data_IF_123798113574
#
_entry.id   IF_123798113574
#
_cell.length_a   1.000
_cell.length_b   1.000
_cell.length_c   1.000
_cell.angle_alpha   90.00
_cell.angle_beta   90.00
_cell.angle_gamma   90.00
#
_symmetry.space_group_name_H-M   'P 1'
#
loop_
_entity.id
_entity.type
_entity.pdbx_description
1 polymer ?
#
# COMPACT_ATOMS: atom_id res chain seq x y z
N UNK A 1 24.85 30.57 -12.93
CA UNK A 1 25.11 30.06 -11.67
C UNK A 1 24.26 28.96 -11.03
N UNK A 2 22.81 29.15 -11.28
CA UNK A 2 21.79 28.44 -11.13
C UNK A 2 21.91 26.77 -11.10
N UNK A 3 22.91 26.73 -12.19
CA UNK A 3 22.96 24.86 -12.85
C UNK A 3 23.87 24.22 -11.97
N UNK A 4 24.86 25.37 -11.09
CA UNK A 4 25.90 24.40 -9.93
C UNK A 4 25.43 23.98 -8.92
N UNK A 5 24.23 24.56 -8.61
CA UNK A 5 23.81 24.81 -7.15
C UNK A 5 22.78 23.41 -7.19
N UNK A 6 22.43 23.55 -8.81
CA UNK A 6 20.92 22.08 -8.36
C UNK A 6 21.71 20.83 -8.79
N UNK A 7 22.91 20.62 -9.36
CA UNK A 7 24.08 19.49 -9.41
C UNK A 7 24.38 19.41 -7.91
N UNK A 8 24.68 20.19 -7.46
CA UNK A 8 25.35 20.42 -6.18
C UNK A 8 24.27 19.39 -4.69
N UNK A 9 22.75 20.21 -5.07
CA UNK A 9 21.81 19.62 -4.51
C UNK A 9 21.39 18.44 -4.50
N UNK A 10 21.50 17.87 -6.25
CA UNK A 10 20.98 16.07 -6.52
C UNK A 10 22.48 15.52 -5.73
N UNK A 11 23.30 16.05 -6.16
CA UNK A 11 24.69 15.16 -5.83
C UNK A 11 24.16 14.61 -3.82
N UNK A 12 23.87 15.93 -3.31
CA UNK A 12 24.03 15.68 -2.06
C UNK A 12 22.64 14.94 -1.77
N UNK A 13 22.01 14.77 -1.86
CA UNK A 13 20.37 14.26 -1.88
C UNK A 13 20.59 12.52 -2.31
N UNK A 14 21.56 12.59 -3.62
CA UNK A 14 21.75 10.87 -3.78
C UNK A 14 22.73 10.32 -2.69
N UNK A 15 23.62 10.99 -2.09
CA UNK A 15 24.50 10.56 -0.95
C UNK A 15 23.65 10.36 -0.03
N UNK A 16 22.98 11.19 0.27
CA UNK A 16 21.56 10.74 1.35
C UNK A 16 21.18 9.93 1.54
N UNK A 17 20.58 9.46 0.54
CA UNK A 17 19.82 8.25 -0.09
C UNK A 17 20.88 7.12 0.02
N UNK A 18 21.89 7.42 -0.66
CA UNK A 18 22.51 5.85 -0.87
C UNK A 18 22.74 5.17 1.31
N UNK A 19 23.44 6.39 1.89
CA UNK A 19 23.73 6.16 3.24
C UNK A 19 22.69 5.92 3.99
N UNK A 20 21.51 6.31 3.78
CA UNK A 20 20.03 5.39 4.24
C UNK A 20 19.41 4.03 3.89
N UNK A 21 20.22 4.26 2.77
CA UNK A 21 20.10 2.64 2.33
C UNK A 21 20.90 1.27 2.86
N UNK A 22 22.19 2.20 3.08
CA UNK A 22 22.84 1.08 3.42
C UNK A 22 22.74 0.91 5.02
N UNK A 23 22.25 1.67 5.98
CA UNK A 23 22.00 1.59 7.37
C UNK A 23 20.64 0.25 7.25
N UNK A 24 19.64 0.90 6.52
CA UNK A 24 19.00 -0.32 6.32
C UNK A 24 19.58 -1.53 6.06
N UNK A 25 20.04 -1.73 5.36
CA UNK A 25 20.32 -2.79 5.09
C UNK A 25 21.05 -3.65 5.92
N UNK A 26 21.62 -2.58 7.16
CA UNK A 26 22.82 -3.40 8.21
C UNK A 26 21.64 -3.78 9.08
N UNK A 27 20.88 -2.99 9.24
CA UNK A 27 19.90 -3.29 9.99
C UNK A 27 18.80 -4.71 10.27
N UNK A 28 18.89 -5.35 8.41
CA UNK A 28 18.18 -6.15 8.29
C UNK A 28 19.07 -7.26 8.38
N UNK A 29 20.06 -6.95 7.91
CA UNK A 29 21.58 -8.24 8.42
C UNK A 29 21.56 -8.49 10.04
N UNK A 30 21.33 -7.01 10.83
CA UNK A 30 21.42 -7.38 12.10
C UNK A 30 20.48 -8.53 12.29
N UNK A 31 18.93 -8.08 12.27
CA UNK A 31 17.81 -8.66 12.59
C UNK A 31 17.98 -9.99 11.84
N UNK A 32 18.35 -10.42 11.00
CA UNK A 32 18.21 -12.06 10.36
C UNK A 32 19.47 -12.96 10.91
N UNK A 33 20.46 -12.27 11.84
CA UNK A 33 21.91 -12.39 12.87
C UNK A 33 20.73 -12.97 14.38
N UNK A 34 20.04 -12.64 14.38
CA UNK A 34 19.24 -12.38 15.43
C UNK A 34 18.11 -13.55 15.93
N UNK A 35 17.26 -13.48 14.75
CA UNK A 35 16.45 -14.68 14.74
C UNK A 35 16.40 -15.88 15.20
N UNK A 36 17.56 -16.93 14.91
CA UNK A 36 17.99 -17.89 15.18
C UNK A 36 18.14 -17.93 16.89
N UNK A 37 18.81 -17.08 17.19
CA UNK A 37 19.18 -16.26 18.90
C UNK A 37 18.13 -16.54 19.43
N UNK A 38 17.16 -15.93 18.87
CA UNK A 38 15.49 -15.79 19.53
C UNK A 38 15.03 -17.05 19.54
N UNK A 39 14.83 -17.70 18.63
CA UNK A 39 14.44 -19.02 18.47
C UNK A 39 14.76 -20.20 19.09
N UNK A 40 16.34 -20.25 19.81
CA UNK A 40 17.17 -20.98 20.44
C UNK A 40 16.47 -20.76 21.58
N UNK A 41 16.70 -19.55 22.05
CA UNK A 41 16.63 -19.00 23.57
C UNK A 41 14.88 -19.49 24.13
N UNK A 42 13.99 -19.06 23.05
CA UNK A 42 12.58 -19.86 23.07
C UNK A 42 12.64 -21.15 23.13
N UNK A 43 13.49 -22.09 22.46
CA UNK A 43 13.63 -23.20 22.86
C UNK A 43 13.64 -23.95 24.45
N UNK A 44 15.06 -23.08 24.80
CA UNK A 44 15.69 -23.60 25.96
C UNK A 44 14.70 -22.91 27.10
N UNK A 45 14.04 -21.71 27.19
CA UNK A 45 12.79 -21.32 28.07
C UNK A 45 11.46 -22.60 28.00
N UNK A 46 11.25 -22.80 27.04
CA UNK A 46 10.39 -23.97 27.28
C UNK A 46 10.78 -25.07 27.66
N UNK A 47 11.50 -25.70 27.73
CA UNK A 47 12.91 -26.93 28.00
C UNK A 47 12.76 -26.39 29.65
N UNK A 48 13.25 -25.43 29.92
CA UNK A 48 13.09 -25.01 31.35
C UNK A 48 11.98 -24.93 32.16
N UNK A 49 10.33 -25.24 31.68
CA UNK A 49 9.42 -25.23 32.48
C UNK A 49 8.57 -23.52 32.02
N UNK A 50 9.23 -22.61 31.43
CA UNK A 50 8.45 -21.65 31.59
C UNK A 50 7.19 -21.21 30.21
N UNK A 51 5.76 -21.25 30.68
CA UNK A 51 4.82 -20.93 29.78
C UNK A 51 4.91 -20.13 28.45
N UNK A 52 4.91 -19.83 27.65
CA UNK A 52 5.01 -19.58 26.26
C UNK A 52 3.79 -18.31 26.33
N UNK A 53 2.66 -18.85 26.93
CA UNK A 53 1.32 -17.99 26.88
C UNK A 53 1.11 -17.08 27.85
N UNK A 54 2.01 -17.07 28.54
CA UNK A 54 1.93 -15.97 29.63
C UNK A 54 1.69 -14.59 29.30
N UNK A 55 0.68 -14.27 30.05
CA UNK A 55 0.34 -12.66 29.48
C UNK A 55 1.52 -11.60 29.81
N UNK A 56 2.03 -11.78 30.91
CA UNK A 56 3.32 -10.99 31.55
C UNK A 56 4.74 -11.28 30.97
N UNK A 57 4.70 -12.48 30.65
CA UNK A 57 6.58 -13.04 30.19
C UNK A 57 6.14 -13.97 29.21
N UNK A 58 4.68 -13.89 28.79
CA UNK A 58 4.97 -14.89 27.09
C UNK A 58 6.05 -14.73 25.99
N UNK A 59 6.37 -15.52 25.81
CA UNK A 59 7.38 -15.43 24.44
C UNK A 59 6.59 -16.25 23.18
N UNK A 60 5.85 -15.59 22.38
CA UNK A 60 5.26 -15.83 21.38
C UNK A 60 6.08 -16.45 19.96
N UNK A 61 6.02 -17.69 19.53
CA UNK A 61 6.77 -18.40 18.48
C UNK A 61 7.00 -16.76 17.68
N UNK A 62 8.45 -16.93 17.40
CA UNK A 62 8.63 -15.74 16.20
C UNK A 62 8.86 -16.61 14.83
N UNK A 63 7.27 -16.38 13.92
CA UNK A 63 7.56 -16.73 12.91
C UNK A 63 8.12 -15.97 11.78
N UNK A 64 8.66 -15.92 10.69
CA UNK A 64 9.23 -15.22 9.03
C UNK A 64 7.99 -13.76 8.82
N UNK A 65 6.64 -14.56 9.03
CA UNK A 65 6.04 -13.24 9.09
C UNK A 65 6.04 -12.23 10.14
N UNK A 66 6.36 -12.02 11.01
CA UNK A 66 6.37 -11.40 12.22
C UNK A 66 7.65 -10.27 11.87
N UNK A 67 8.65 -10.77 10.77
CA UNK A 67 9.67 -9.80 10.85
C UNK A 67 9.25 -9.19 9.61
N UNK A 68 8.45 -9.11 9.24
CA UNK A 68 7.31 -7.77 8.16
C UNK A 68 7.61 -6.93 8.40
N UNK A 69 8.29 -5.29 8.55
CA UNK A 69 7.72 -3.85 8.55
C UNK A 69 7.31 -3.42 7.39
N UNK A 70 6.81 -2.30 7.16
CA UNK A 70 6.57 -1.67 6.36
C UNK A 70 7.80 -0.74 5.72
N UNK A 71 8.33 -0.42 4.58
CA UNK A 71 9.57 0.35 4.12
C UNK A 71 9.20 1.41 4.00
N UNK A 72 9.74 2.44 5.20
CA UNK A 72 9.05 3.65 4.78
C UNK A 72 10.08 4.44 3.83
N UNK A 73 10.91 3.85 2.76
CA UNK A 73 11.33 4.74 2.10
C UNK A 73 11.30 4.01 0.49
N UNK A 74 10.56 3.10 0.45
CA UNK A 74 9.97 2.85 -1.25
C UNK A 74 8.79 3.42 -1.14
N UNK A 75 8.57 3.70 -2.30
CA UNK A 75 7.09 4.09 -2.42
C UNK A 75 6.46 2.58 -2.62
N UNK A 76 5.19 2.68 -1.82
CA UNK A 76 4.80 1.54 -1.23
C UNK A 76 4.20 0.94 -2.56
N UNK A 77 4.20 -0.75 -2.32
CA UNK A 77 3.20 -1.15 -3.65
C UNK A 77 2.01 -1.35 -3.62
N UNK A 78 1.04 -1.05 -5.17
CA UNK A 78 -0.59 -1.07 -4.57
C UNK A 78 -1.08 -2.78 -3.98
N UNK A 79 -1.60 -2.58 -2.69
CA UNK A 79 -2.01 -3.60 -1.99
C UNK A 79 -1.28 -4.00 -0.63
N UNK A 80 -0.03 -3.11 -0.46
CA UNK A 80 0.52 -3.38 0.95
C UNK A 80 -0.09 -2.72 1.62
N UNK A 81 -1.04 -1.84 1.50
CA UNK A 81 -1.78 -1.23 2.43
C UNK A 81 -2.37 -2.08 3.74
N UNK A 82 -2.82 -2.68 2.89
CA UNK A 82 -3.28 -4.46 4.03
C UNK A 82 -2.79 -5.18 4.87
N UNK A 83 -1.69 -4.84 4.79
CA UNK A 83 -0.35 -5.64 5.19
C UNK A 83 -0.01 -5.03 6.36
N UNK A 84 -0.06 -6.14 7.89
CA UNK A 84 0.31 -5.58 9.68
C UNK A 84 1.33 -5.77 9.24
N UNK A 85 2.13 -4.92 10.08
CA UNK A 85 3.71 -5.00 10.59
C UNK A 85 3.42 -6.52 11.79
N UNK A 86 4.60 -6.70 11.70
CA UNK A 86 4.65 -7.67 12.40
C UNK A 86 4.86 -7.77 14.10
N UNK A 87 4.30 -7.97 15.35
CA UNK A 87 4.28 -7.86 16.50
C UNK A 87 5.55 -7.42 17.56
N UNK A 88 6.49 -7.76 16.88
CA UNK A 88 7.81 -7.61 17.17
C UNK A 88 8.16 -5.73 17.04
N UNK A 89 7.56 -5.31 15.94
CA UNK A 89 7.82 -3.88 15.79
C UNK A 89 7.31 -3.02 16.81
N UNK A 90 8.07 -2.90 17.51
CA UNK A 90 6.82 -2.02 18.88
C UNK A 90 6.24 -0.54 18.44
N UNK A 91 5.15 -0.36 18.53
CA UNK A 91 4.16 0.31 17.86
C UNK A 91 5.15 1.15 19.33
N UNK A 92 5.87 1.99 19.53
CA UNK A 92 6.62 2.94 20.08
C UNK A 92 7.73 2.84 20.78
N UNK A 93 8.23 1.91 21.09
CA UNK A 93 9.18 1.19 22.28
C UNK A 93 10.36 1.94 21.93
N UNK A 94 10.61 3.24 22.74
CA UNK A 94 11.57 4.01 22.81
C UNK A 94 12.84 3.79 23.85
N UNK A 95 13.47 3.27 23.58
CA UNK A 95 14.80 2.67 25.08
C UNK A 95 15.11 3.85 25.79
N UNK A 96 14.58 5.05 25.67
CA UNK A 96 15.63 6.35 26.75
C UNK A 96 13.86 7.44 26.94
N UNK A 97 13.19 6.86 27.19
CA UNK A 97 11.49 7.76 27.37
C UNK A 97 11.49 7.55 28.79
N UNK A 98 11.26 8.08 29.62
CA UNK A 98 10.74 8.06 30.80
C UNK A 98 9.38 7.39 30.79
N UNK A 99 8.56 6.51 31.96
CA UNK A 99 6.82 6.55 31.88
C UNK A 99 5.95 7.37 31.25
N UNK A 100 6.43 8.79 31.81
CA UNK A 100 5.63 10.06 31.57
C UNK A 100 5.87 10.46 30.44
N UNK A 101 7.11 10.52 29.55
CA UNK A 101 7.29 11.10 28.39
C UNK A 101 6.36 9.70 27.41
N UNK A 102 6.70 8.67 27.68
CA UNK A 102 6.14 7.15 27.27
C UNK A 102 4.64 7.82 26.89
N UNK A 103 3.89 7.98 28.28
CA UNK A 103 2.66 8.12 28.34
C UNK A 103 2.20 9.33 27.32
N UNK A 104 3.12 10.11 26.97
CA UNK A 104 2.25 11.55 26.26
C UNK A 104 3.00 11.58 24.99
N UNK A 105 3.60 11.02 24.26
CA UNK A 105 4.38 10.76 23.28
C UNK A 105 4.04 9.35 22.53
N UNK A 106 4.36 8.33 22.71
CA UNK A 106 3.80 7.34 22.19
C UNK A 106 2.21 7.47 21.61
N UNK A 107 0.96 7.55 22.23
CA UNK A 107 -0.27 7.85 21.84
C UNK A 107 0.12 8.62 20.36
N UNK A 108 0.64 10.21 20.57
CA UNK A 108 0.71 10.62 19.41
C UNK A 108 1.43 10.49 17.99
N UNK A 109 2.61 9.68 18.38
CA UNK A 109 3.56 8.99 17.14
C UNK A 109 2.38 7.65 16.70
N UNK A 110 1.53 6.96 17.52
CA UNK A 110 1.13 5.88 16.91
C UNK A 110 -0.10 6.82 16.20
N UNK A 111 -1.29 7.58 16.47
CA UNK A 111 -1.90 8.22 15.74
C UNK A 111 -1.39 8.95 14.39
N UNK A 112 0.05 9.52 14.73
CA UNK A 112 0.42 9.73 13.51
C UNK A 112 0.33 8.40 12.21
N UNK A 113 1.13 7.48 12.86
CA UNK A 113 1.45 6.73 11.97
C UNK A 113 0.02 6.20 11.52
N UNK A 114 -1.02 6.02 12.27
CA UNK A 114 -2.85 5.03 11.78
C UNK A 114 -3.21 6.34 10.95
N UNK A 115 -2.35 7.57 11.10
CA UNK A 115 -3.25 8.84 10.42
C UNK A 115 -2.49 8.52 8.86
N UNK A 116 -1.53 8.83 8.79
CA UNK A 116 -0.53 8.17 7.59
C UNK A 116 -1.24 6.93 6.66
N UNK A 117 -1.03 5.69 7.31
CA UNK A 117 -1.52 4.60 6.72
C UNK A 117 -3.03 4.97 6.16
N UNK A 118 -4.15 5.96 7.03
CA UNK A 118 -5.31 5.83 6.31
C UNK A 118 -5.10 6.73 5.25
N UNK A 119 -4.77 7.62 5.04
CA UNK A 119 -4.40 8.87 3.92
C UNK A 119 -3.61 8.35 2.79
N UNK A 120 -2.69 7.27 3.00
CA UNK A 120 -1.97 6.26 2.24
C UNK A 120 -3.18 5.23 1.18
N UNK A 121 -4.28 4.72 1.95
CA UNK A 121 -5.07 3.22 1.93
C UNK A 121 -6.24 4.28 0.44
N UNK A 122 -6.92 5.84 1.10
CA UNK A 122 -7.55 6.39 0.44
C UNK A 122 -6.58 6.63 -1.03
N UNK A 123 -5.55 6.78 -1.09
CA UNK A 123 -4.65 6.97 -2.10
C UNK A 123 -4.77 5.99 -2.82
N UNK A 124 -4.73 4.79 -2.53
CA UNK A 124 -4.46 3.36 -3.22
C UNK A 124 -5.95 3.02 -4.02
N UNK A 125 -6.71 3.71 -3.19
CA UNK A 125 -7.85 3.34 -3.24
C UNK A 125 -8.26 3.85 -4.18
N UNK A 126 -7.89 5.70 -4.94
CA UNK A 126 -8.21 6.20 -5.87
C UNK A 126 -7.47 5.89 -6.70
N UNK A 127 -6.50 5.50 -6.71
CA UNK A 127 -5.20 4.78 -8.24
C UNK A 127 -5.95 3.87 -8.21
N UNK A 128 -6.34 2.83 -7.76
CA UNK A 128 -7.26 1.61 -8.44
C UNK A 128 -7.93 2.05 -9.19
N UNK A 129 -9.25 3.23 -8.69
CA UNK A 129 -10.58 3.18 -9.10
C UNK A 129 -10.32 4.18 -10.79
N UNK A 130 -9.03 5.18 -10.77
CA UNK A 130 -8.87 5.66 -12.11
C UNK A 130 -8.01 4.37 -12.86
N UNK A 131 -7.04 3.50 -12.73
CA UNK A 131 -6.67 2.60 -13.66
C UNK A 131 -8.14 1.51 -14.26
N UNK A 132 -9.48 1.10 -13.41
CA UNK A 132 -10.38 0.51 -13.65
C UNK A 132 -10.89 0.99 -15.22
N UNK A 133 -11.19 3.06 -14.51
CA UNK A 133 -11.62 3.91 -15.50
C UNK A 133 -10.88 4.22 -16.90
N UNK A 134 -9.50 4.03 -16.85
CA UNK A 134 -8.34 4.36 -18.07
C UNK A 134 -8.37 3.07 -18.59
N UNK A 135 -8.04 1.58 -17.78
CA UNK A 135 -8.73 0.13 -18.46
C UNK A 135 -9.96 -0.09 -19.18
N UNK A 136 -10.72 0.79 -19.38
CA UNK A 136 -12.24 0.26 -19.27
C UNK A 136 -12.72 1.39 -21.05
N UNK A 137 -12.13 2.73 -20.74
CA UNK A 137 -12.00 3.43 -21.65
C UNK A 137 -10.67 3.12 -22.66
N UNK A 138 -9.90 2.83 -22.52
CA UNK A 138 -8.70 1.91 -23.26
C UNK A 138 -9.48 0.45 -23.95
N UNK A 139 -10.38 -0.45 -23.28
CA UNK A 139 -10.65 -1.10 -24.25
C UNK A 139 -11.73 -0.63 -25.14
N UNK A 140 -12.80 -0.24 -25.05
CA UNK A 140 -13.81 0.69 -25.67
C UNK A 140 -13.30 1.15 -26.92
N UNK A 141 -12.26 2.10 -26.61
CA UNK A 141 -10.87 3.07 -27.89
C UNK A 141 -10.71 1.77 -28.74
N UNK A 142 -10.18 0.82 -28.17
CA UNK A 142 -9.84 -0.38 -28.61
C UNK A 142 -10.68 -0.83 -29.81
N UNK A 143 -11.89 -1.17 -29.10
CA UNK A 143 -12.75 -2.08 -30.11
C UNK A 143 -13.22 -1.32 -30.98
N UNK A 144 -13.53 0.25 -30.43
CA UNK A 144 -13.73 0.96 -31.96
C UNK A 144 -12.49 1.24 -33.30
N UNK A 145 -11.22 1.56 -32.70
CA UNK A 145 -10.17 1.22 -33.34
C UNK A 145 -10.35 -0.47 -34.22
N UNK A 146 -10.22 -1.78 -33.94
CA UNK A 146 -10.67 -2.31 -34.69
C UNK A 146 -11.21 -2.93 -35.35
N UNK A 147 -13.01 -1.80 -35.04
CA UNK A 147 -14.09 -2.00 -35.75
C UNK A 147 -13.56 -1.14 -36.95
N UNK A 148 -13.02 0.10 -37.42
CA UNK A 148 -12.48 0.54 -38.11
C UNK A 148 -11.66 0.79 -38.94
N UNK A 149 -10.41 -0.24 -38.34
CA UNK A 149 -9.69 -0.87 -39.25
C UNK A 149 -10.29 -2.12 -40.02
N UNK A 150 -11.05 -3.03 -39.64
CA UNK A 150 -12.05 -4.20 -40.02
C UNK A 150 -13.21 -3.37 -41.64
N UNK A 151 -13.30 -2.28 -41.50
CA UNK A 151 -13.66 -1.32 -42.61
C UNK A 151 -13.38 -1.23 -43.40
N UNK A 152 -11.88 -0.76 -42.97
CA UNK A 152 -10.95 -0.27 -44.26
C UNK A 152 -10.32 -1.44 -44.93
N UNK A 153 -10.45 -2.71 -44.33
CA UNK A 153 -10.05 -3.75 -45.24
C UNK A 153 -10.90 -5.08 -46.02
N UNK A 154 -12.32 -3.78 -45.81
CA UNK A 154 -13.70 -4.97 -46.11
C UNK A 154 -13.06 -5.36 -47.91
N UNK A 155 -12.39 -5.04 -48.58
CA UNK A 155 -12.36 -6.07 -50.16
C UNK A 155 -11.25 -6.78 -49.55
N UNK A 156 -10.16 -6.90 -48.50
CA UNK A 156 -9.87 -8.00 -48.74
C UNK A 156 -9.63 -8.77 -47.77
N UNK A 157 -10.18 -10.38 -47.91
CA UNK A 157 -10.58 -11.07 -46.92
C UNK A 157 -9.91 -11.68 -45.98
N UNK A 158 -8.54 -11.73 -46.47
CA UNK A 158 -7.68 -12.07 -45.93
C UNK A 158 -7.23 -11.28 -44.90
N UNK A 159 -7.28 -9.94 -44.87
CA UNK A 159 -6.56 -9.48 -44.06
C UNK A 159 -8.13 -8.56 -43.18
N UNK A 160 -9.19 -8.61 -43.30
CA UNK A 160 -10.67 -8.63 -42.72
C UNK A 160 -10.76 -9.82 -41.16
N UNK A 161 -10.54 -10.90 -41.51
CA UNK A 161 -10.46 -11.98 -40.62
C UNK A 161 -9.91 -11.30 -39.30
N UNK A 162 -8.79 -10.80 -39.14
CA UNK A 162 -8.37 -10.50 -37.71
C UNK A 162 -8.94 -8.84 -37.16
N UNK A 163 -9.05 -8.55 -38.03
CA UNK A 163 -9.70 -6.82 -37.62
C UNK A 163 -11.20 -7.49 -36.54
N UNK A 164 -12.06 -8.12 -37.42
CA UNK A 164 -13.15 -8.58 -37.25
C UNK A 164 -13.55 -9.26 -36.21
N UNK A 165 -12.72 -10.11 -35.48
CA UNK A 165 -12.71 -10.84 -34.46
C UNK A 165 -12.37 -10.11 -32.73
N UNK A 166 -11.57 -8.83 -33.13
CA UNK A 166 -10.45 -8.09 -32.15
C UNK A 166 -11.57 -7.35 -31.30
N UNK A 167 -12.80 -6.53 -32.00
CA UNK A 167 -14.06 -5.72 -31.41
C UNK A 167 -14.55 -6.88 -29.98
N UNK A 168 -14.92 -7.98 -30.41
CA UNK A 168 -15.41 -8.81 -29.49
C UNK A 168 -14.89 -9.21 -28.43
N UNK A 169 -13.53 -9.32 -28.22
CA UNK A 169 -12.48 -9.58 -27.23
C UNK A 169 -12.34 -8.13 -26.45
N UNK A 170 -12.32 -7.13 -26.87
CA UNK A 170 -12.30 -5.73 -25.92
C UNK A 170 -13.46 -5.32 -25.28
N UNK A 171 -14.49 -5.58 -26.46
CA UNK A 171 -15.99 -5.37 -25.90
C UNK A 171 -15.85 -6.54 -24.41
N UNK A 172 -15.79 -7.61 -24.60
CA UNK A 172 -15.71 -8.77 -23.46
C UNK A 172 -14.61 -8.31 -22.20
N UNK A 173 -13.33 -7.73 -22.40
CA UNK A 173 -12.99 -7.25 -21.61
C UNK A 173 -13.16 -5.93 -21.06
N UNK A 174 -13.76 -5.41 -21.63
CA UNK A 174 -14.82 -3.73 -21.23
C UNK A 174 -15.50 -3.99 -19.91
N UNK A 175 -16.97 -5.42 -20.77
CA UNK A 175 -17.68 -5.57 -19.96
C UNK A 175 -17.34 -6.39 -18.53
N UNK A 176 -16.34 -7.22 -18.07
CA UNK A 176 -15.64 -7.89 -17.10
C UNK A 176 -15.12 -6.87 -16.43
N UNK A 177 -14.42 -5.85 -17.06
CA UNK A 177 -13.64 -4.49 -16.39
C UNK A 177 -14.57 -4.40 -15.39
N UNK A 178 -15.56 -3.67 -16.36
CA UNK A 178 -17.18 -2.73 -15.31
C UNK A 178 -17.39 -3.56 -14.28
N UNK A 179 -18.02 -4.86 -14.74
CA UNK A 179 -18.59 -5.61 -13.51
C UNK A 179 -17.62 -5.81 -12.43
N UNK A 180 -16.72 -5.86 -12.31
CA UNK A 180 -15.49 -6.16 -11.79
C UNK A 180 -15.27 -4.87 -10.71
N UNK A 181 -15.65 -3.78 -11.37
CA UNK A 181 -15.91 -2.14 -10.85
C UNK A 181 -16.23 -1.96 -10.17
N UNK A 182 -17.73 -2.55 -10.69
CA UNK A 182 -19.31 -2.72 -9.69
C UNK A 182 -19.12 -2.84 -8.83
N UNK A 183 -18.90 -4.52 -8.45
CA UNK A 183 -18.48 -5.94 -7.67
C UNK A 183 -17.70 -4.83 -6.09
N UNK A 184 -16.41 -4.20 -6.22
CA UNK A 184 -15.79 -3.33 -5.41
C UNK A 184 -16.97 -2.36 -4.96
N UNK A 185 -17.60 -2.18 -5.43
CA UNK A 185 -18.21 -0.56 -5.15
C UNK A 185 -17.50 0.56 -5.96
N UNK A 186 -16.91 0.64 -6.87
CA UNK A 186 -16.82 1.49 -8.15
C UNK A 186 -17.53 2.83 -7.98
N UNK A 187 -17.77 3.64 -8.36
CA UNK A 187 -18.37 4.78 -8.68
C UNK A 187 -17.88 5.51 -10.04
N UNK A 188 -18.58 5.68 -10.87
CA UNK A 188 -18.38 6.84 -11.65
C UNK A 188 -18.56 8.51 -11.59
N UNK A 189 -17.26 8.81 -12.47
CA UNK A 189 -17.72 10.59 -12.16
C UNK A 189 -19.19 10.80 -12.69
N UNK A 190 -20.15 11.31 -12.86
CA UNK A 190 -21.24 11.86 -13.46
C UNK A 190 -21.08 13.00 -13.89
N UNK A 191 -21.82 12.79 -15.12
CA UNK A 191 -21.85 14.01 -15.97
C UNK A 191 -22.10 15.44 -15.36
N UNK A 192 -20.93 16.03 -15.55
CA UNK A 192 -21.13 18.16 -15.08
C UNK A 192 -20.44 17.77 -13.99
N UNK A 193 -19.69 16.88 -13.02
CA UNK A 193 -19.26 16.67 -11.61
C UNK A 193 -17.87 16.89 -12.00
N UNK A 194 -16.97 17.71 -11.34
CA UNK A 194 -15.96 18.11 -11.49
C UNK A 194 -14.26 16.42 -10.70
N UNK A 195 -13.65 16.33 -10.90
CA UNK A 195 -12.85 15.14 -10.36
C UNK A 195 -12.45 15.82 -8.76
N UNK A 196 -12.73 17.00 -8.52
CA UNK A 196 -12.59 17.40 -6.98
C UNK A 196 -13.80 17.25 -6.30
N UNK A 197 -14.89 17.58 -6.94
CA UNK A 197 -16.35 17.34 -6.42
C UNK A 197 -16.55 15.50 -6.40
N UNK A 198 -16.48 14.96 -6.57
CA UNK A 198 -16.17 13.62 -6.86
C UNK A 198 -15.44 12.79 -5.50
N UNK A 199 -14.90 13.61 -5.66
CA UNK A 199 -12.99 12.83 -4.10
C UNK A 199 -14.68 13.36 -2.65
N UNK A 200 -14.88 14.76 -3.54
CA UNK A 200 -15.92 14.84 -1.91
C UNK A 200 -17.07 14.15 -1.80
N UNK A 201 -17.54 13.52 -2.54
CA UNK A 201 -18.85 12.73 -2.55
C UNK A 201 -18.27 10.89 -2.31
N UNK A 202 -17.57 10.85 -2.15
CA UNK A 202 -16.87 9.49 -1.13
C UNK A 202 -17.34 10.13 -0.10
N UNK A 203 -17.83 9.08 0.88
CA UNK A 203 -17.98 9.69 2.00
C UNK A 203 -17.18 9.90 2.72
N UNK A 204 -16.80 11.04 2.80
CA UNK A 204 -16.31 11.68 4.40
C UNK A 204 -16.67 10.79 5.59
N UNK A 205 -15.71 9.87 5.65
CA UNK A 205 -15.18 9.09 6.98
C UNK A 205 -14.70 10.25 6.88
N UNK A 206 -15.59 11.39 7.67
CA UNK A 206 -15.50 11.51 9.35
C UNK A 206 -15.66 10.60 10.25
N UNK A 207 -14.44 10.30 10.78
CA UNK A 207 -14.25 9.21 11.51
C UNK A 207 -14.32 10.31 12.85
N UNK A 208 -15.26 9.91 13.71
CA UNK A 208 -16.04 10.70 14.75
C UNK A 208 -14.61 10.16 15.78
N UNK A 209 -13.59 10.78 16.25
CA UNK A 209 -12.57 10.36 16.58
C UNK A 209 -12.68 10.53 17.98
N UNK A 210 -13.82 11.43 18.17
CA UNK A 210 -14.09 12.00 19.92
C UNK A 210 -15.17 11.11 20.45
N UNK A 211 -15.78 10.39 19.52
CA UNK A 211 -16.98 9.35 19.96
C UNK A 211 -16.42 7.88 20.56
N UNK A 212 -14.95 7.55 20.31
CA UNK A 212 -14.26 6.49 20.90
C UNK A 212 -13.45 6.09 21.88
N UNK A 213 -13.30 7.78 22.43
CA UNK A 213 -12.52 8.08 24.01
C UNK A 213 -13.13 7.94 24.66
N UNK A 214 -14.96 8.37 24.78
CA UNK A 214 -15.49 8.70 25.64
C UNK A 214 -15.89 6.97 26.60
N UNK A 215 -15.97 5.41 25.40
CA UNK A 215 -16.08 4.61 25.72
C UNK A 215 -15.30 3.85 26.73
N UNK A 216 -14.27 4.28 26.74
CA UNK A 216 -13.47 3.79 27.71
C UNK A 216 -12.85 4.36 29.10
N UNK A 217 -13.80 4.89 29.74
CA UNK A 217 -13.40 5.64 30.97
C UNK A 217 -14.39 5.09 31.87
#
# INVERSE_FOLDING_TARGET
>A
MAILRTKHIQHSQALREHMCRQEIKDVQTKIQSYVPKCRQARTALIALGCNPQDPKFGFPKLRDEDLYTKNGDQPHDLGNGGKVEGWIWPQGYHKNLSEVEEAEYVPDLQWHRAHMDMEQWLEEVEILAQEFHRAIQGFNKMETVWTALAHDHQEDPGKKAYPLKKPNIYQEMGKDAQEKFAKVGGTWLRAGVSLAQHKSEHPDQKIDWGANIAEKN
#
